data_IF_736814777162
#
_entry.id   IF_736814777162
#
_cell.length_a   1.000
_cell.length_b   1.000
_cell.length_c   1.000
_cell.angle_alpha   90.00
_cell.angle_beta   90.00
_cell.angle_gamma   90.00
#
_symmetry.space_group_name_H-M   'P 1'
#
loop_
_entity.id
_entity.type
_entity.pdbx_description
1 polymer ?
#
# COMPACT_ATOMS: atom_id res chain seq x y z
N UNK A 1 -54.97 60.05 23.90
CA UNK A 1 -55.38 58.67 22.85
C UNK A 1 -54.07 57.83 22.41
N UNK A 2 -53.92 56.56 22.97
CA UNK A 2 -53.13 56.02 23.06
C UNK A 2 -53.77 54.15 22.72
N UNK A 3 -54.00 53.54 21.51
CA UNK A 3 -54.46 52.51 21.86
C UNK A 3 -53.52 50.97 21.96
N UNK A 4 -53.69 50.35 22.93
CA UNK A 4 -53.75 48.83 22.79
C UNK A 4 -53.81 48.33 22.55
N UNK A 5 -52.62 47.57 21.29
CA UNK A 5 -53.24 46.13 20.87
C UNK A 5 -53.06 44.91 21.54
N UNK A 6 -53.98 43.83 22.02
CA UNK A 6 -53.94 42.73 22.71
C UNK A 6 -53.63 41.26 21.08
N UNK A 7 -52.30 41.22 21.79
CA UNK A 7 -51.76 39.96 21.25
C UNK A 7 -52.29 38.92 21.92
N UNK A 8 -53.43 37.85 21.07
CA UNK A 8 -53.86 36.62 21.63
C UNK A 8 -52.67 35.31 21.42
N UNK A 9 -51.61 35.20 22.15
CA UNK A 9 -51.40 33.77 22.31
C UNK A 9 -52.43 32.30 22.00
N UNK A 10 -52.05 31.74 20.62
CA UNK A 10 -53.11 30.97 20.82
C UNK A 10 -51.86 29.35 20.73
N UNK A 11 -51.50 28.93 22.26
CA UNK A 11 -50.94 27.28 22.29
C UNK A 11 -51.47 26.65 21.87
N UNK A 12 -51.17 26.20 20.95
CA UNK A 12 -51.10 24.46 19.82
C UNK A 12 -50.39 23.53 20.60
N UNK A 13 -51.22 22.59 21.71
CA UNK A 13 -50.64 21.69 22.03
C UNK A 13 -50.18 20.59 20.71
N UNK A 14 -48.95 20.48 20.75
CA UNK A 14 -48.12 19.74 20.35
C UNK A 14 -47.93 17.99 20.74
N UNK A 15 -49.05 16.91 20.62
CA UNK A 15 -48.87 15.88 21.05
C UNK A 15 -48.14 15.11 19.83
N UNK A 16 -46.60 15.19 20.90
CA UNK A 16 -45.16 14.07 20.22
C UNK A 16 -46.29 13.14 20.23
N UNK A 17 -45.78 12.50 18.85
CA UNK A 17 -46.22 10.81 18.53
C UNK A 17 -45.01 10.12 18.67
N UNK A 18 -44.40 9.52 19.95
CA UNK A 18 -43.20 9.07 19.70
C UNK A 18 -43.40 7.19 19.25
N UNK A 19 -43.53 6.83 18.05
CA UNK A 19 -42.85 6.24 17.20
C UNK A 19 -41.62 6.64 15.86
N UNK A 20 -41.04 7.23 16.93
CA UNK A 20 -39.42 7.28 15.97
C UNK A 20 -38.96 5.79 15.56
N UNK A 21 -39.05 5.16 14.36
CA UNK A 21 -38.05 4.17 13.88
C UNK A 21 -36.94 5.02 13.97
N UNK A 22 -36.24 4.70 14.80
CA UNK A 22 -34.50 5.24 14.64
C UNK A 22 -34.12 4.34 12.91
N UNK A 23 -34.58 5.19 11.57
CA UNK A 23 -33.41 4.45 10.57
C UNK A 23 -32.10 4.38 11.22
N UNK A 24 -31.68 3.74 11.01
CA UNK A 24 -30.10 3.00 11.42
C UNK A 24 -29.75 4.10 9.98
N UNK A 25 -28.63 4.83 10.13
CA UNK A 25 -27.85 5.17 9.03
C UNK A 25 -27.13 4.23 8.52
N UNK A 26 -26.91 4.00 7.65
CA UNK A 26 -26.22 2.98 6.95
C UNK A 26 -24.72 2.99 7.42
N UNK A 27 -24.28 2.16 8.29
CA UNK A 27 -22.42 1.86 8.49
C UNK A 27 -22.29 2.44 7.36
N UNK A 28 -21.52 3.75 7.46
CA UNK A 28 -20.74 4.07 6.29
C UNK A 28 -19.48 3.18 6.19
N UNK A 29 -19.10 2.74 4.80
CA UNK A 29 -18.27 1.48 4.58
C UNK A 29 -17.00 2.05 4.49
N UNK A 30 -16.52 0.99 5.54
CA UNK A 30 -15.55 0.89 5.65
C UNK A 30 -13.76 1.08 4.67
N UNK A 31 -14.61 0.64 3.66
CA UNK A 31 -13.63 1.50 2.25
C UNK A 31 -13.39 0.10 1.79
N UNK A 32 -12.22 0.17 0.48
CA UNK A 32 -12.44 -0.53 -0.39
C UNK A 32 -11.00 -1.06 -0.84
N UNK A 33 -10.67 -2.47 -1.48
CA UNK A 33 -9.35 -2.96 -1.85
C UNK A 33 -9.18 -2.80 -3.09
N UNK A 34 -8.25 -1.75 -3.61
CA UNK A 34 -7.34 -2.40 -5.01
C UNK A 34 -6.13 -2.82 -5.22
N UNK A 35 -6.61 -4.49 -5.88
CA UNK A 35 -5.43 -5.33 -5.95
C UNK A 35 -4.93 -6.05 -7.22
N UNK A 36 -4.48 -6.19 -7.41
CA UNK A 36 -3.46 -6.68 -8.48
C UNK A 36 -3.57 -8.19 -8.37
N UNK A 37 -4.21 -8.88 -9.42
CA UNK A 37 -4.09 -10.52 -9.60
C UNK A 37 -3.15 -10.58 -10.60
N UNK A 38 -2.02 -11.23 -10.33
CA UNK A 38 -1.17 -11.33 -11.06
C UNK A 38 -1.15 -12.68 -12.34
N UNK A 39 -1.68 -13.52 -11.79
CA UNK A 39 -2.15 -14.96 -12.51
C UNK A 39 -3.54 -14.90 -13.54
N UNK A 40 -3.90 -14.34 -12.97
CA UNK A 40 -5.40 -13.85 -13.39
C UNK A 40 -5.10 -12.75 -14.70
N UNK A 41 -3.93 -11.89 -14.69
CA UNK A 41 -3.73 -10.76 -15.50
C UNK A 41 -5.03 -9.79 -14.93
N UNK A 42 -5.32 -8.95 -13.70
CA UNK A 42 -6.78 -8.00 -13.76
C UNK A 42 -5.94 -7.64 -12.51
N UNK A 43 -7.12 -6.34 -12.38
CA UNK A 43 -7.18 -5.05 -11.58
C UNK A 43 -8.52 -5.13 -10.56
N UNK A 44 -8.19 -6.09 -9.29
CA UNK A 44 -10.16 -5.79 -9.01
C UNK A 44 -10.24 -4.91 -7.70
N UNK A 45 -11.35 -3.85 -7.53
CA UNK A 45 -11.90 -3.15 -6.89
C UNK A 45 -12.54 -4.25 -6.19
N UNK A 46 -12.52 -4.57 -4.37
CA UNK A 46 -12.99 -5.64 -3.08
C UNK A 46 -13.64 -4.62 -2.62
N UNK A 47 -14.61 -4.18 -2.34
CA UNK A 47 -15.54 -3.62 -1.04
C UNK A 47 -15.13 -4.33 0.39
N UNK A 48 -14.68 -4.24 1.51
CA UNK A 48 -14.06 -4.56 2.75
C UNK A 48 -14.90 -5.46 3.53
N UNK A 49 -16.18 -4.76 3.44
CA UNK A 49 -17.29 -4.58 4.47
C UNK A 49 -18.57 -5.85 3.93
N UNK A 50 -18.41 -5.88 2.37
CA UNK A 50 -19.34 -7.08 1.88
C UNK A 50 -18.51 -8.33 1.52
N UNK A 51 -16.96 -8.11 1.18
CA UNK A 51 -15.91 -8.83 0.62
C UNK A 51 -16.31 -9.24 -0.26
N UNK A 52 -17.50 -8.44 -1.39
CA UNK A 52 -17.32 -9.14 -2.55
C UNK A 52 -16.13 -8.12 -3.64
N UNK A 53 -16.05 -8.79 -4.64
CA UNK A 53 -15.56 -7.62 -5.86
C UNK A 53 -16.42 -7.17 -6.36
N UNK A 54 -16.29 -5.90 -6.60
CA UNK A 54 -16.92 -4.42 -7.55
C UNK A 54 -16.99 -4.38 -8.68
N UNK A 55 -15.55 -4.13 -9.27
CA UNK A 55 -15.46 -4.51 -10.37
C UNK A 55 -13.85 -5.20 -10.83
N UNK A 56 -13.99 -6.07 -11.94
CA UNK A 56 -12.59 -6.47 -12.42
C UNK A 56 -12.29 -5.39 -14.02
N UNK A 57 -11.25 -5.51 -13.42
CA UNK A 57 -10.42 -5.10 -15.31
C UNK A 57 -9.29 -5.90 -15.21
N UNK A 58 -9.56 -6.20 -16.89
CA UNK A 58 -7.87 -6.80 -17.16
C UNK A 58 -6.92 -5.92 -17.94
N UNK A 59 -5.90 -6.67 -16.97
CA UNK A 59 -4.21 -5.90 -17.68
C UNK A 59 -3.57 -6.90 -18.03
N UNK A 60 -2.39 -5.67 -18.76
CA UNK A 60 -1.47 -6.78 -19.14
C UNK A 60 -0.31 -7.54 -18.04
N UNK A 61 0.32 -8.88 -18.75
CA UNK A 61 0.91 -10.07 -17.99
C UNK A 61 1.53 -9.21 -17.26
N UNK A 62 1.28 -10.26 -15.58
CA UNK A 62 1.98 -9.69 -14.41
C UNK A 62 2.30 -8.47 -13.67
N UNK A 63 0.77 -7.38 -13.52
CA UNK A 63 0.36 -6.39 -13.15
C UNK A 63 0.34 -6.72 -11.53
N UNK A 64 1.41 -6.73 -10.50
CA UNK A 64 1.38 -7.46 -9.19
C UNK A 64 1.53 -6.42 -8.35
N UNK A 65 1.80 -4.94 -8.14
CA UNK A 65 1.82 -3.51 -7.22
C UNK A 65 0.61 -3.25 -7.95
N UNK A 66 0.18 -2.19 -7.45
CA UNK A 66 -1.24 -1.21 -7.38
C UNK A 66 -0.24 0.00 -6.73
N UNK A 67 -1.06 1.59 -6.78
CA UNK A 67 -1.45 2.85 -6.15
C UNK A 67 -2.78 3.26 -6.72
N UNK A 68 -3.66 3.56 -5.53
CA UNK A 68 -4.48 4.58 -5.68
C UNK A 68 -4.46 5.96 -5.94
N UNK A 69 -4.60 6.82 -6.98
CA UNK A 69 -4.32 8.33 -6.70
C UNK A 69 -4.76 8.87 -5.84
N UNK A 70 -4.44 10.38 -5.26
CA UNK A 70 -5.43 11.33 -3.84
C UNK A 70 -6.79 11.29 -3.90
N UNK A 71 -7.04 11.43 -5.51
CA UNK A 71 -8.54 11.56 -5.31
C UNK A 71 -9.59 10.62 -5.32
N UNK A 72 -8.64 8.88 -5.34
CA UNK A 72 -9.09 7.69 -5.06
C UNK A 72 -10.20 7.38 -6.18
N UNK A 73 -9.89 7.83 -7.21
CA UNK A 73 -10.96 7.82 -8.67
C UNK A 73 -10.20 6.93 -9.46
N UNK A 74 -8.77 6.50 -9.71
CA UNK A 74 -8.14 5.94 -10.34
C UNK A 74 -6.89 4.99 -9.76
N UNK A 75 -6.99 3.65 -10.39
CA UNK A 75 -5.57 3.06 -9.81
C UNK A 75 -4.58 2.74 -10.92
N UNK A 76 -3.48 2.52 -10.58
CA UNK A 76 -2.63 2.48 -11.38
C UNK A 76 -1.74 1.07 -11.15
N UNK A 77 -1.63 0.39 -12.23
CA UNK A 77 -0.61 -1.14 -12.18
C UNK A 77 0.53 -0.81 -12.91
N UNK A 78 1.30 -1.02 -12.58
CA UNK A 78 2.95 -1.30 -13.64
C UNK A 78 3.14 -2.94 -13.82
N UNK A 79 2.72 -2.77 -14.79
CA UNK A 79 3.58 -4.13 -15.73
C UNK A 79 4.85 -4.91 -15.87
N UNK A 80 4.93 -5.57 -14.56
CA UNK A 80 6.38 -6.12 -14.47
C UNK A 80 7.19 -7.12 -15.76
N UNK A 81 5.68 -7.58 -16.37
CA UNK A 81 6.03 -8.35 -17.37
C UNK A 81 6.42 -10.21 -16.96
N UNK A 82 6.58 -10.92 -17.88
CA UNK A 82 6.99 -12.21 -17.36
C UNK A 82 8.58 -12.77 -16.71
N UNK A 83 9.57 -11.60 -17.05
CA UNK A 83 11.03 -11.77 -16.31
C UNK A 83 10.44 -11.89 -14.58
N UNK A 84 11.87 -11.88 -14.14
CA UNK A 84 12.23 -11.63 -12.43
C UNK A 84 13.07 -11.35 -12.40
N UNK A 85 13.56 -10.90 -10.74
CA UNK A 85 14.77 -10.39 -10.66
C UNK A 85 15.85 -11.66 -10.68
N UNK A 86 17.04 -12.06 -11.74
CA UNK A 86 17.53 -13.17 -12.03
C UNK A 86 17.13 -14.26 -12.98
N UNK A 87 15.82 -14.16 -12.83
CA UNK A 87 14.86 -14.79 -14.49
C UNK A 87 14.67 -14.45 -15.21
N UNK A 88 15.08 -14.91 -16.90
CA UNK A 88 14.91 -14.45 -17.78
C UNK A 88 13.62 -14.25 -18.17
N UNK A 89 13.00 -13.61 -19.57
CA UNK A 89 11.69 -13.24 -19.63
C UNK A 89 11.46 -11.93 -20.73
N UNK A 90 9.70 -11.65 -20.59
CA UNK A 90 9.80 -10.46 -21.31
C UNK A 90 9.57 -9.40 -20.07
N UNK A 91 10.50 -8.53 -20.30
CA UNK A 91 10.56 -7.31 -19.36
C UNK A 91 9.08 -6.22 -19.90
N UNK A 92 8.29 -6.15 -18.65
CA UNK A 92 7.16 -5.11 -19.20
C UNK A 92 7.85 -3.69 -19.54
N UNK A 93 7.13 -2.75 -19.53
CA UNK A 93 7.07 -1.38 -20.12
C UNK A 93 5.98 -0.71 -20.23
N UNK A 94 5.21 -0.95 -19.46
CA UNK A 94 3.59 0.10 -19.32
C UNK A 94 3.15 0.23 -18.25
N UNK A 95 2.17 1.20 -17.74
CA UNK A 95 1.47 1.18 -16.76
C UNK A 95 -0.04 1.08 -16.90
N UNK A 96 -1.21 0.26 -16.71
CA UNK A 96 -2.54 0.69 -16.60
C UNK A 96 -3.45 1.48 -16.02
N UNK A 97 -3.63 2.09 -16.31
CA UNK A 97 -4.62 3.80 -15.84
C UNK A 97 -6.12 2.97 -15.57
N UNK A 98 -6.72 2.40 -14.31
CA UNK A 98 -7.93 2.29 -14.04
C UNK A 98 -8.97 2.52 -13.45
N UNK A 99 -10.14 3.50 -13.97
CA UNK A 99 -11.04 3.97 -13.68
C UNK A 99 -11.50 2.54 -12.48
N UNK A 100 -11.67 3.19 -11.06
CA UNK A 100 -11.77 2.17 -9.99
C UNK A 100 -13.49 2.20 -9.73
N UNK A 101 -14.11 3.07 -10.61
CA UNK A 101 -15.54 2.70 -10.11
C UNK A 101 -16.40 2.22 -11.55
N UNK A 102 -15.56 3.04 -12.78
CA UNK A 102 -16.54 2.20 -14.19
C UNK A 102 -15.41 0.42 -14.43
N UNK A 103 -14.51 -0.02 -13.24
CA UNK A 103 -13.90 -0.93 -13.73
C UNK A 103 -13.26 -1.15 -15.18
N UNK A 104 -12.95 -0.25 -15.39
CA UNK A 104 -11.74 -0.23 -16.95
C UNK A 104 -10.49 0.03 -16.80
N UNK A 105 -9.69 -0.09 -18.02
CA UNK A 105 -8.53 0.50 -18.37
C UNK A 105 -9.20 2.05 -18.79
N UNK A 106 -8.47 3.00 -18.69
CA UNK A 106 -8.87 4.47 -19.05
C UNK A 106 -7.71 4.98 -19.65
N UNK A 107 -6.56 4.52 -19.83
CA UNK A 107 -5.68 4.87 -20.48
C UNK A 107 -4.51 3.80 -20.37
N UNK A 108 -3.36 3.20 -21.23
CA UNK A 108 -2.06 2.70 -21.10
C UNK A 108 -1.05 3.66 -20.97
N UNK A 109 -0.21 4.34 -20.09
CA UNK A 109 1.17 5.02 -20.11
C UNK A 109 2.13 4.26 -20.75
N UNK A 110 2.97 3.85 -21.72
CA UNK A 110 3.93 3.48 -22.53
C UNK A 110 5.43 4.18 -21.99
N UNK A 111 6.02 3.12 -21.03
CA UNK A 111 7.67 4.60 -20.83
C UNK A 111 8.28 4.22 -21.58
N UNK A 112 8.02 3.67 -22.93
CA UNK A 112 8.87 3.77 -23.90
C UNK A 112 10.24 2.51 -24.52
N UNK A 113 10.45 1.76 -23.60
CA UNK A 113 11.41 0.25 -22.63
C UNK A 113 10.88 -0.05 -22.47
N UNK A 114 11.14 -1.65 -22.78
CA UNK A 114 11.28 -2.13 -21.11
C UNK A 114 12.04 -1.94 -19.98
N UNK A 115 11.25 -1.62 -18.83
CA UNK A 115 12.42 -0.92 -18.30
C UNK A 115 12.01 -1.90 -16.44
N UNK A 116 10.88 -2.68 -16.64
CA UNK A 116 10.08 -3.31 -15.38
C UNK A 116 10.19 -2.93 -14.26
N UNK A 117 9.07 -1.69 -14.45
CA UNK A 117 8.00 -0.92 -13.58
C UNK A 117 7.58 -2.09 -12.58
N UNK A 118 7.94 -1.71 -11.55
CA UNK A 118 7.15 -2.55 -10.15
C UNK A 118 6.60 -1.75 -8.96
N UNK A 119 7.40 -0.95 -8.05
CA UNK A 119 6.20 -0.49 -7.21
C UNK A 119 5.97 1.24 -7.90
N UNK A 120 4.86 1.57 -7.21
CA UNK A 120 4.60 2.73 -8.01
C UNK A 120 4.18 3.54 -6.39
N UNK A 121 4.51 4.94 -6.30
CA UNK A 121 3.71 5.53 -5.56
C UNK A 121 3.74 7.21 -5.70
N UNK A 122 2.14 7.96 -5.36
CA UNK A 122 2.10 9.45 -5.58
C UNK A 122 3.22 10.04 -4.41
N UNK A 123 3.98 11.09 -5.21
CA UNK A 123 4.25 12.23 -3.94
C UNK A 123 3.71 13.31 -3.59
N UNK A 124 3.93 14.47 -2.97
CA UNK A 124 3.05 14.84 -2.59
C UNK A 124 3.02 16.47 -3.68
N UNK A 125 3.72 16.04 -4.37
CA UNK A 125 4.08 17.25 -5.72
C UNK A 125 3.06 16.77 -6.65
N UNK A 126 1.91 15.53 -6.46
CA UNK A 126 1.39 15.35 -7.52
C UNK A 126 1.63 13.93 -8.40
N UNK A 127 2.88 13.79 -8.45
CA UNK A 127 3.62 12.99 -9.55
C UNK A 127 3.58 11.61 -9.14
N UNK A 128 3.53 11.03 -9.84
CA UNK A 128 3.42 9.33 -10.23
C UNK A 128 5.24 9.00 -10.56
N UNK A 129 5.37 8.52 -8.73
CA UNK A 129 6.64 8.02 -8.87
C UNK A 129 6.76 6.41 -9.14
N UNK A 130 7.94 5.65 -9.53
CA UNK A 130 8.04 4.17 -10.13
C UNK A 130 8.95 3.95 -10.40
N UNK A 131 9.11 2.85 -9.70
CA UNK A 131 10.48 2.23 -9.88
C UNK A 131 10.71 1.51 -10.92
N UNK A 132 11.71 1.41 -11.85
CA UNK A 132 12.11 1.14 -12.76
C UNK A 132 13.44 0.28 -12.93
N UNK A 133 13.30 -1.21 -12.14
CA UNK A 133 14.61 -1.98 -12.11
C UNK A 133 15.68 -2.14 -12.69
N UNK A 134 15.27 -2.06 -14.35
CA UNK A 134 16.54 -2.16 -15.56
C UNK A 134 17.15 -0.62 -15.49
N UNK A 135 16.46 0.86 -14.96
CA UNK A 135 17.23 1.90 -15.13
C UNK A 135 17.94 1.86 -13.74
N UNK A 136 18.02 1.03 -13.09
CA UNK A 136 18.27 1.12 -11.66
C UNK A 136 18.11 2.98 -11.45
N UNK A 137 16.98 3.39 -11.49
CA UNK A 137 15.91 4.55 -11.22
C UNK A 137 14.76 4.39 -10.96
N UNK A 138 14.36 5.57 -10.18
CA UNK A 138 12.77 6.00 -9.76
C UNK A 138 12.33 6.53 -10.88
N UNK A 139 11.64 6.37 -12.08
CA UNK A 139 10.98 7.11 -13.12
C UNK A 139 9.57 8.26 -12.73
N UNK A 140 9.48 9.70 -12.95
CA UNK A 140 8.72 10.57 -12.05
C UNK A 140 7.97 11.20 -13.20
N UNK A 141 6.76 10.30 -13.46
CA UNK A 141 5.71 10.58 -14.42
C UNK A 141 4.67 11.41 -13.78
N UNK A 142 4.27 12.41 -15.09
CA UNK A 142 3.10 13.25 -15.07
C UNK A 142 2.04 12.54 -15.25
N UNK A 143 1.34 12.01 -13.95
CA UNK A 143 -0.19 11.30 -14.56
C UNK A 143 -1.25 11.62 -15.37
N UNK A 144 -1.69 12.99 -15.35
CA UNK A 144 -2.17 13.37 -16.66
C UNK A 144 -1.96 12.90 -17.84
N UNK A 145 -0.43 13.28 -18.11
CA UNK A 145 0.16 12.98 -19.70
C UNK A 145 0.38 11.82 -20.00
N UNK A 146 0.87 11.29 -18.78
CA UNK A 146 1.89 9.71 -18.51
C UNK A 146 3.26 10.15 -19.63
N UNK A 147 3.94 11.27 -19.58
CA UNK A 147 5.12 11.70 -19.83
C UNK A 147 6.29 11.62 -18.48
N UNK A 148 6.92 10.87 -18.80
CA UNK A 148 8.37 10.71 -17.91
C UNK A 148 9.41 12.14 -17.97
N UNK A 149 9.07 12.90 -16.78
CA UNK A 149 9.63 13.80 -16.84
C UNK A 149 11.31 13.65 -16.33
N UNK A 150 11.68 13.19 -15.35
CA UNK A 150 13.05 12.35 -15.09
C UNK A 150 12.98 11.12 -14.97
N UNK A 151 14.16 10.80 -14.50
CA UNK A 151 14.69 9.28 -13.73
C UNK A 151 15.74 9.91 -12.75
N UNK A 152 15.28 9.85 -11.59
CA UNK A 152 16.51 9.58 -10.06
C UNK A 152 16.79 8.75 -10.32
N UNK A 153 18.44 8.72 -10.12
CA UNK A 153 18.96 7.61 -10.15
C UNK A 153 19.02 6.97 -8.68
N UNK A 154 19.20 5.51 -8.50
CA UNK A 154 19.32 4.98 -7.01
C UNK A 154 20.53 4.56 -6.73
N UNK A 155 21.99 4.53 -8.04
CA UNK A 155 23.41 3.93 -7.75
C UNK A 155 23.18 2.68 -7.46
N UNK A 156 22.28 1.91 -7.39
CA UNK A 156 21.93 0.26 -7.09
C UNK A 156 21.21 -0.18 -8.13
N UNK A 157 21.61 -1.28 -8.15
CA UNK A 157 20.76 -2.51 -9.41
C UNK A 157 19.47 -2.97 -8.63
N UNK A 158 18.74 -3.41 -9.61
CA UNK A 158 17.26 -3.85 -9.05
C UNK A 158 16.44 -3.01 -8.04
N UNK A 159 16.85 -1.56 -8.20
CA UNK A 159 15.88 -0.93 -7.04
C UNK A 159 14.56 -1.07 -7.65
N UNK A 160 13.66 -2.28 -6.62
CA UNK A 160 12.25 -3.01 -6.60
C UNK A 160 11.22 -2.57 -6.11
N UNK A 161 11.32 -1.73 -4.96
CA UNK A 161 10.04 -1.40 -3.94
C UNK A 161 11.24 -0.22 -3.44
N UNK A 162 9.86 0.90 -3.27
CA UNK A 162 10.64 1.72 -2.16
C UNK A 162 9.45 2.66 -1.72
N UNK A 163 9.61 3.75 -1.28
CA UNK A 163 8.41 4.18 -0.34
C UNK A 163 9.21 5.56 0.01
N UNK A 164 8.46 6.85 -0.12
CA UNK A 164 8.37 8.38 0.02
C UNK A 164 8.24 8.39 1.53
N UNK A 165 9.28 9.72 1.96
CA UNK A 165 9.01 10.16 3.65
C UNK A 165 7.61 11.11 3.45
N UNK A 166 7.15 11.01 4.44
CA UNK A 166 5.75 12.23 5.01
C UNK A 166 6.39 13.06 3.97
N UNK A 167 7.05 13.33 4.74
CA UNK A 167 7.02 15.61 4.50
C UNK A 167 7.69 15.35 2.36
N UNK A 168 7.30 13.86 1.63
CA UNK A 168 7.58 14.22 0.58
C UNK A 168 9.55 14.45 -0.11
N UNK A 169 10.53 14.74 0.78
CA UNK A 169 11.20 15.05 0.29
C UNK A 169 12.44 13.97 -0.36
N UNK A 170 12.50 13.09 0.35
CA UNK A 170 13.32 11.68 0.23
C UNK A 170 12.66 10.50 -0.05
N UNK A 171 13.04 9.58 -1.11
CA UNK A 171 12.62 8.20 -1.08
C UNK A 171 13.84 7.02 -0.81
N UNK A 172 13.41 6.01 -0.48
CA UNK A 172 14.27 5.03 0.12
C UNK A 172 13.84 3.73 -0.60
N UNK A 173 15.04 3.23 -1.07
CA UNK A 173 14.30 2.21 -2.38
C UNK A 173 15.26 0.53 -1.70
N UNK A 174 14.47 0.03 -1.50
CA UNK A 174 15.07 -1.48 -1.68
C UNK A 174 15.66 -2.18 -3.16
N UNK A 175 17.49 -2.40 -3.15
CA UNK A 175 17.59 -2.73 -3.98
C UNK A 175 18.40 -4.15 -4.17
N UNK A 176 17.15 -4.83 -4.57
CA UNK A 176 17.46 -6.93 -4.64
C UNK A 176 18.64 -7.34 -5.19
N UNK A 177 19.09 -6.70 -5.91
CA UNK A 177 20.69 -6.84 -7.12
C UNK A 177 21.90 -7.16 -5.87
N UNK A 178 21.84 -6.20 -4.73
CA UNK A 178 22.84 -5.27 -4.29
C UNK A 178 22.47 -5.70 -2.36
N UNK A 179 21.24 -6.09 -2.32
CA UNK A 179 20.84 -6.36 -0.79
C UNK A 179 20.99 -4.97 0.08
N UNK A 180 20.96 -3.82 -0.60
CA UNK A 180 20.96 -2.28 -0.08
C UNK A 180 19.37 -1.64 -0.02
N UNK A 181 19.73 -0.42 0.86
CA UNK A 181 18.80 0.42 0.53
C UNK A 181 19.35 1.75 0.00
N UNK A 182 18.24 2.54 -1.05
CA UNK A 182 19.51 3.85 -1.66
C UNK A 182 18.23 4.79 -1.13
N UNK A 183 18.68 6.02 -0.77
CA UNK A 183 18.48 7.23 -0.24
C UNK A 183 18.42 8.24 -1.38
N UNK A 184 17.49 8.82 -1.88
CA UNK A 184 17.17 9.59 -2.73
C UNK A 184 16.62 10.76 -2.31
N UNK A 185 17.05 11.86 -2.71
CA UNK A 185 16.47 13.32 -2.37
C UNK A 185 15.67 13.75 -4.08
N UNK A 186 14.05 13.52 -3.74
CA UNK A 186 13.29 13.82 -4.61
C UNK A 186 12.89 15.13 -4.81
N UNK A 187 13.35 16.21 -4.47
CA UNK A 187 13.93 17.69 -4.87
C UNK A 187 14.83 18.26 -5.47
N UNK A 188 15.82 17.59 -5.22
CA UNK A 188 17.26 17.73 -6.32
C UNK A 188 17.27 16.50 -7.20
N UNK A 189 16.44 15.27 -7.23
CA UNK A 189 16.63 14.60 -8.31
C UNK A 189 17.61 13.62 -8.27
N UNK A 190 18.38 13.45 -7.10
CA UNK A 190 20.28 12.78 -6.72
C UNK A 190 19.98 11.65 -5.90
N UNK A 191 20.99 11.01 -6.07
CA UNK A 191 21.29 10.06 -4.81
C UNK A 191 21.77 10.66 -3.95
N UNK A 192 21.61 10.56 -2.93
CA UNK A 192 22.09 10.61 -1.09
C UNK A 192 23.54 9.76 -1.05
N UNK A 193 23.03 8.39 -0.59
CA UNK A 193 23.21 7.96 -0.12
C UNK A 193 22.59 6.18 -0.49
N UNK A 194 24.04 5.16 -0.45
CA UNK A 194 23.30 3.82 -0.23
C UNK A 194 23.86 2.82 0.45
N UNK A 195 22.45 2.43 1.40
CA UNK A 195 22.73 1.47 2.64
C UNK A 195 23.01 -0.03 2.40
N UNK A 196 24.53 -0.05 2.70
CA UNK A 196 24.73 -1.64 2.82
C UNK A 196 23.41 -2.30 3.69
N UNK A 197 22.38 -3.54 3.62
CA UNK A 197 21.67 -3.79 4.71
C UNK A 197 22.17 -5.39 4.76
N UNK A 198 21.85 -6.32 3.86
CA UNK A 198 21.86 -7.69 4.04
C UNK A 198 22.27 -8.18 2.65
N UNK A 199 22.55 -9.54 2.66
CA UNK A 199 22.28 -10.07 0.77
C UNK A 199 21.03 -9.88 0.41
N UNK A 200 20.18 -10.36 0.66
CA UNK A 200 18.97 -9.92 0.22
C UNK A 200 18.02 -8.68 0.74
N UNK A 201 17.43 -8.04 -0.21
CA UNK A 201 16.30 -7.20 0.75
C UNK A 201 15.41 -6.93 -0.47
N UNK A 202 14.36 -7.07 -0.30
CA UNK A 202 12.96 -7.00 -1.32
C UNK A 202 12.36 -5.40 -1.24
N UNK A 203 11.09 -6.25 0.21
CA UNK A 203 10.30 -4.90 0.85
C UNK A 203 10.80 -4.31 1.53
N UNK A 204 9.88 -3.02 1.73
CA UNK A 204 10.31 -2.08 2.56
C UNK A 204 9.06 -1.38 3.23
N UNK A 205 9.06 -0.54 4.37
CA UNK A 205 7.86 0.49 4.78
C UNK A 205 8.99 1.65 5.87
N UNK A 206 7.81 2.46 5.86
CA UNK A 206 8.40 3.99 6.88
C UNK A 206 7.64 3.96 7.96
N UNK A 207 8.10 4.39 8.41
CA UNK A 207 7.40 4.79 10.09
C UNK A 207 6.50 5.84 9.40
N UNK A 208 5.40 6.55 10.23
CA UNK A 208 4.30 7.29 10.12
C UNK A 208 5.09 8.63 10.61
N UNK A 209 5.77 8.55 11.74
CA UNK A 209 6.63 9.90 11.30
C UNK A 209 8.09 10.44 10.47
N UNK A 210 8.21 9.25 10.00
CA UNK A 210 9.44 9.03 8.84
C UNK A 210 10.46 8.97 9.84
N UNK A 211 10.73 8.71 10.71
CA UNK A 211 12.11 8.46 11.12
C UNK A 211 12.63 7.05 11.35
N UNK A 212 11.94 6.30 10.56
CA UNK A 212 12.55 4.78 10.74
C UNK A 212 12.14 3.99 9.15
N UNK A 213 12.93 3.59 8.52
CA UNK A 213 12.56 2.41 7.39
C UNK A 213 12.92 1.45 8.06
N UNK A 214 11.97 0.20 7.53
CA UNK A 214 11.80 -0.93 8.04
C UNK A 214 12.46 -2.10 6.16
N UNK A 215 13.13 -2.85 6.16
CA UNK A 215 13.33 -3.54 5.38
C UNK A 215 13.53 -5.00 6.05
N UNK A 216 13.58 -5.84 5.18
CA UNK A 216 13.38 -7.20 5.69
C UNK A 216 14.83 -8.33 5.20
N UNK A 217 15.65 -8.71 6.15
CA UNK A 217 16.68 -9.72 5.29
C UNK A 217 16.11 -10.79 5.06
N UNK A 218 15.76 -11.48 3.69
CA UNK A 218 15.14 -12.41 3.09
C UNK A 218 16.05 -14.16 3.62
N UNK A 219 17.51 -13.92 3.92
CA UNK A 219 17.96 -14.85 4.32
C UNK A 219 17.63 -14.80 6.00
N UNK A 220 17.43 -14.13 6.67
CA UNK A 220 17.40 -14.20 8.54
C UNK A 220 16.38 -13.74 9.18
N UNK A 221 16.32 -14.16 10.27
CA UNK A 221 14.84 -13.97 11.03
C UNK A 221 14.77 -12.90 11.21
N UNK A 222 14.52 -11.40 10.62
CA UNK A 222 15.56 -9.81 11.31
C UNK A 222 14.59 -8.96 10.33
N UNK A 223 14.09 -7.84 11.07
CA UNK A 223 14.00 -6.52 9.95
C UNK A 223 15.01 -5.01 10.52
N UNK A 224 15.26 -5.07 9.26
CA UNK A 224 16.50 -3.46 9.38
C UNK A 224 15.52 -2.69 9.65
N UNK A 225 16.49 -1.65 10.84
CA UNK A 225 15.89 -0.42 11.02
C UNK A 225 16.77 0.12 10.46
N UNK A 226 16.32 1.30 9.88
CA UNK A 226 17.30 2.60 9.13
C UNK A 226 16.85 3.88 9.49
N UNK A 227 17.75 4.39 10.63
CA UNK A 227 17.65 5.73 10.71
C UNK A 227 17.59 6.76 9.62
N UNK A 228 16.78 7.62 9.65
CA UNK A 228 16.74 8.51 8.23
C UNK A 228 17.17 9.82 8.58
N UNK A 229 17.76 10.10 9.85
CA UNK A 229 18.11 11.94 9.91
C UNK A 229 19.81 10.98 10.07
N UNK A 230 20.16 10.06 10.15
CA UNK A 230 21.73 9.34 10.15
C UNK A 230 21.59 9.03 8.68
N UNK A 231 20.82 8.66 7.77
CA UNK A 231 20.42 7.13 6.63
C UNK A 231 21.73 6.33 6.96
N UNK A 232 21.67 5.84 8.18
CA UNK A 232 22.43 4.33 8.68
C UNK A 232 21.07 3.28 8.86
N UNK A 233 22.07 2.16 9.19
CA UNK A 233 21.47 1.13 9.78
C UNK A 233 21.84 1.15 10.85
N UNK A 234 20.88 1.06 12.16
CA UNK A 234 20.87 1.76 13.10
C UNK A 234 20.73 0.39 13.96
N UNK A 235 19.45 -0.39 13.84
CA UNK A 235 19.68 -2.18 14.28
C UNK A 235 18.35 -3.06 13.88
N UNK A 236 18.83 -4.30 14.15
CA UNK A 236 17.88 -5.01 14.03
C UNK A 236 17.11 -5.68 14.72
N UNK A 237 15.82 -5.67 14.82
CA UNK A 237 14.20 -6.60 15.23
C UNK A 237 14.44 -7.86 14.94
N UNK A 238 14.59 -8.64 15.64
CA UNK A 238 14.96 -10.18 15.77
C UNK A 238 13.63 -11.10 15.97
N UNK A 239 13.21 -11.94 14.74
CA UNK A 239 11.93 -12.15 14.63
C UNK A 239 12.04 -14.06 15.00
N UNK A 240 10.80 -14.60 14.72
CA UNK A 240 10.56 -16.01 15.48
C UNK A 240 10.64 -16.57 13.78
N UNK A 241 10.94 -15.93 13.09
CA UNK A 241 10.84 -16.09 11.23
C UNK A 241 11.33 -15.46 10.50
N UNK A 242 11.72 -15.82 9.53
CA UNK A 242 12.03 -14.47 8.03
C UNK A 242 10.48 -14.10 7.57
N UNK A 243 10.40 -12.86 7.32
CA UNK A 243 9.46 -12.15 6.89
C UNK A 243 9.25 -11.23 5.50
N UNK A 244 8.53 -11.49 5.22
CA UNK A 244 8.37 -10.73 3.59
C UNK A 244 8.19 -9.65 3.36
N UNK A 245 7.44 -9.22 4.14
CA UNK A 245 6.93 -7.91 4.35
C UNK A 245 5.94 -7.29 5.58
N UNK A 246 6.24 -5.97 5.27
CA UNK A 246 6.10 -5.24 7.17
C UNK A 246 4.95 -3.79 6.50
N UNK A 247 3.93 -3.50 7.52
CA UNK A 247 3.41 -2.45 7.38
C UNK A 247 3.43 -2.05 9.25
N UNK A 248 3.84 -0.47 9.22
CA UNK A 248 3.50 0.24 10.57
C UNK A 248 2.26 0.21 10.82
N UNK A 249 1.24 0.79 12.17
CA UNK A 249 0.09 0.88 11.64
C UNK A 249 0.31 2.35 12.28
N UNK A 250 -0.54 3.43 11.09
CA UNK A 250 -0.90 5.01 11.18
C UNK A 250 -0.55 5.90 12.66
N UNK A 251 -0.76 4.78 13.84
CA UNK A 251 -0.01 5.56 15.24
C UNK A 251 1.19 5.20 15.56
N UNK A 252 2.10 4.37 14.36
CA UNK A 252 3.32 4.38 14.89
C UNK A 252 3.56 3.10 16.51
N UNK A 253 2.71 2.54 16.52
CA UNK A 253 2.48 1.78 17.52
C UNK A 253 3.15 0.49 17.25
N UNK A 254 2.60 -0.22 16.58
CA UNK A 254 2.49 -1.73 16.11
C UNK A 254 3.89 -1.76 14.20
N UNK A 255 3.93 -2.70 14.30
CA UNK A 255 4.68 -3.50 13.24
C UNK A 255 4.18 -4.78 12.65
N UNK A 256 2.89 -4.81 11.94
CA UNK A 256 2.87 -5.72 11.27
C UNK A 256 3.97 -6.17 10.35
N UNK A 257 4.13 -7.77 10.43
CA UNK A 257 4.96 -8.38 9.67
C UNK A 257 4.30 -9.35 9.43
N UNK A 258 4.04 -9.99 7.63
CA UNK A 258 3.86 -11.42 7.37
C UNK A 258 5.07 -12.13 7.09
N UNK A 259 5.24 -13.78 7.27
CA UNK A 259 6.16 -14.60 7.14
C UNK A 259 6.01 -15.78 5.92
N UNK A 260 6.46 -15.68 5.39
CA UNK A 260 5.98 -17.19 4.40
C UNK A 260 5.84 -18.83 4.90
N UNK A 261 6.27 -18.43 6.11
CA UNK A 261 5.65 -19.31 7.16
C UNK A 261 4.50 -19.47 7.89
N UNK A 262 3.72 -18.76 6.98
CA UNK A 262 2.50 -18.76 7.55
C UNK A 262 1.92 -18.55 8.98
N UNK A 263 2.28 -16.97 8.98
CA UNK A 263 2.58 -16.41 10.08
C UNK A 263 2.38 -15.06 10.17
N UNK A 264 1.20 -14.36 11.04
CA UNK A 264 1.58 -12.43 11.09
C UNK A 264 2.19 -12.22 12.09
N UNK A 265 3.00 -11.79 11.84
CA UNK A 265 3.63 -10.79 13.61
C UNK A 265 3.19 -9.55 14.05
N UNK A 266 2.39 -9.47 15.13
CA UNK A 266 2.66 -8.02 15.84
C UNK A 266 3.72 -7.93 16.69
N UNK A 267 4.64 -6.67 16.13
CA UNK A 267 5.71 -6.49 16.86
C UNK A 267 5.48 -5.05 17.37
N UNK A 268 5.56 -4.94 18.71
CA UNK A 268 5.43 -3.50 19.58
C UNK A 268 6.67 -2.70 19.29
N UNK A 269 6.77 -1.46 18.34
CA UNK A 269 7.89 -0.83 18.17
C UNK A 269 8.52 -0.29 19.34
N UNK A 270 8.20 -0.10 19.99
CA UNK A 270 8.43 0.34 21.42
C UNK A 270 9.63 -0.59 22.63
N UNK A 271 9.12 -1.18 22.27
CA UNK A 271 9.65 -2.23 23.03
C UNK A 271 10.89 -3.31 21.98
N UNK A 272 10.29 -3.02 20.69
CA UNK A 272 10.95 -4.22 19.44
C UNK A 272 10.22 -5.58 19.45
N UNK A 273 9.52 -6.19 20.58
CA UNK A 273 9.44 -7.36 20.90
C UNK A 273 7.99 -7.88 20.35
N UNK A 274 8.21 -9.33 19.66
CA UNK A 274 6.83 -9.50 18.77
C UNK A 274 6.14 -9.60 19.62
N UNK A 275 4.86 -9.23 20.06
CA UNK A 275 3.82 -9.48 21.69
C UNK A 275 2.94 -10.40 21.12
N UNK A 276 2.63 -10.66 19.60
CA UNK A 276 1.85 -12.31 18.97
C UNK A 276 1.72 -12.11 17.67
N UNK A 277 1.31 -13.28 17.31
CA UNK A 277 1.35 -14.00 16.37
C UNK A 277 0.27 -15.63 15.90
N UNK A 278 0.00 -14.90 14.56
CA UNK A 278 -1.69 -15.33 14.02
C UNK A 278 -1.52 -16.51 12.84
N UNK A 279 -1.67 -17.45 13.03
CA UNK A 279 -2.08 -18.54 12.03
C UNK A 279 -2.66 -17.99 10.84
N UNK A 280 -1.98 -17.98 9.45
CA UNK A 280 -2.64 -17.09 8.08
C UNK A 280 -1.97 -18.36 7.29
N UNK A 281 -2.56 -18.00 5.83
CA UNK A 281 -1.69 -19.24 4.69
C UNK A 281 -0.45 -18.46 4.53
N UNK A 282 0.52 -19.35 4.06
CA UNK A 282 1.74 -19.12 3.52
C UNK A 282 1.44 -17.26 2.85
N UNK A 283 2.45 -16.56 3.17
CA UNK A 283 1.92 -15.25 2.62
C UNK A 283 3.20 -14.90 2.55
N UNK A 284 3.72 -14.27 1.15
CA UNK A 284 4.41 -13.53 0.53
C UNK A 284 4.21 -12.30 -0.74
N UNK A 285 2.62 -12.07 0.07
CA UNK A 285 2.57 -10.86 -0.36
C UNK A 285 2.46 -9.21 -0.01
N UNK A 286 1.48 -8.34 0.00
CA UNK A 286 1.69 -7.12 0.65
C UNK A 286 0.86 -6.99 1.67
N UNK A 287 0.68 -6.01 2.66
CA UNK A 287 -0.13 -5.72 3.88
C UNK A 287 -0.26 -4.45 3.74
N UNK A 288 -1.63 -4.05 3.54
CA UNK A 288 -2.20 -2.80 3.67
C UNK A 288 -2.76 -2.40 4.72
N UNK A 289 -2.90 -1.03 5.78
CA UNK A 289 -3.90 -0.72 6.67
C UNK A 289 -4.76 0.56 6.67
N UNK A 290 -6.17 -0.10 6.66
CA UNK A 290 -6.58 1.10 6.90
C UNK A 290 -6.47 2.49 7.23
N UNK A 291 -6.89 3.69 6.78
CA UNK A 291 -6.22 4.92 7.64
C UNK A 291 -6.36 5.47 9.15
N UNK A 292 -7.88 4.68 9.71
CA UNK A 292 -7.96 4.68 10.82
C UNK A 292 -7.26 4.05 11.92
N UNK A 293 -6.16 3.01 11.34
CA UNK A 293 -5.50 2.26 11.83
C UNK A 293 -5.94 0.68 12.84
N UNK A 294 -7.55 0.65 12.29
CA UNK A 294 -8.41 -0.58 12.57
C UNK A 294 -8.35 -1.68 12.32
N UNK A 295 -8.13 -1.74 10.71
CA UNK A 295 -7.95 -2.73 10.24
C UNK A 295 -6.25 -2.80 9.38
N UNK A 296 -6.07 -4.17 9.43
CA UNK A 296 -5.01 -4.63 8.20
C UNK A 296 -5.69 -5.73 7.40
N UNK A 297 -5.08 -5.94 6.09
CA UNK A 297 -5.41 -6.57 4.79
C UNK A 297 -3.73 -7.50 4.73
N UNK A 298 -4.21 -8.95 4.37
CA UNK A 298 -2.57 -9.36 3.73
C UNK A 298 -2.70 -10.14 2.80
N UNK A 299 -2.09 -10.01 1.55
CA UNK A 299 -2.82 -11.24 1.17
C UNK A 299 -2.04 -12.23 0.76
N UNK A 300 -2.56 -13.66 0.44
CA UNK A 300 -2.10 -14.44 0.49
C UNK A 300 -2.02 -15.26 -1.01
N UNK A 301 -1.24 -15.07 -2.07
CA UNK A 301 -1.39 -14.81 -3.56
C UNK A 301 -1.87 -16.69 -4.11
N UNK A 302 -0.79 -17.39 -3.35
CA UNK A 302 -0.95 -18.89 -3.57
C UNK A 302 -2.18 -19.43 -3.05
N UNK A 303 -3.14 -18.62 -1.82
CA UNK A 303 -3.85 -19.57 -1.42
C UNK A 303 -5.27 -18.74 -1.93
N UNK A 304 -5.09 -17.41 -2.85
CA UNK A 304 -6.19 -16.44 -3.19
C UNK A 304 -7.34 -16.31 -2.05
N UNK A 305 -6.51 -15.54 -1.23
CA UNK A 305 -7.11 -14.88 0.05
C UNK A 305 -6.20 -13.70 0.54
N UNK A 306 -7.19 -12.55 1.47
CA UNK A 306 -6.88 -11.46 1.85
C UNK A 306 -7.55 -11.81 3.30
N UNK A 307 -6.38 -11.95 3.99
CA UNK A 307 -6.84 -12.13 5.75
C UNK A 307 -7.09 -10.42 6.24
N UNK A 308 -7.50 -10.87 7.00
CA UNK A 308 -8.41 -9.72 7.54
C UNK A 308 -8.11 -9.81 9.08
N UNK A 309 -7.42 -8.61 9.77
CA UNK A 309 -7.01 -8.75 10.99
C UNK A 309 -7.09 -7.32 11.53
N UNK A 310 -8.38 -7.56 12.57
CA UNK A 310 -8.80 -6.07 13.42
C UNK A 310 -7.48 -5.99 14.61
N UNK A 311 -6.75 -4.44 14.31
CA UNK A 311 -5.83 -4.52 15.06
C UNK A 311 -5.97 -3.92 16.25
N UNK A 312 -7.14 -3.69 16.41
CA UNK A 312 -7.67 -3.05 17.81
C UNK A 312 -7.89 -4.39 18.71
N UNK A 313 -9.30 -5.28 17.98
CA UNK A 313 -9.15 -6.39 18.81
C UNK A 313 -8.08 -7.40 19.08
N UNK A 314 -6.98 -7.69 18.45
CA UNK A 314 -6.14 -8.43 17.76
C UNK A 314 -6.41 -9.63 17.99
N UNK A 315 -7.06 -9.92 16.50
CA UNK A 315 -7.95 -11.10 16.09
C UNK A 315 -7.81 -11.18 14.33
N UNK A 316 -7.66 -12.46 14.12
CA UNK A 316 -8.42 -12.39 12.87
C UNK A 316 -9.78 -12.42 12.89
N UNK A 317 -10.31 -11.85 11.54
CA UNK A 317 -11.53 -11.98 10.92
C UNK A 317 -12.00 -13.29 9.63
N UNK A 318 -13.07 -13.27 9.16
CA UNK A 318 -13.11 -13.54 8.30
C UNK A 318 -12.34 -13.68 7.06
N UNK A 319 -11.60 -13.89 6.36
CA UNK A 319 -10.93 -13.59 4.98
C UNK A 319 -12.02 -13.09 3.93
N UNK A 320 -11.25 -12.01 2.93
CA UNK A 320 -11.86 -12.15 1.67
C UNK A 320 -11.65 -13.19 0.53
N UNK A 321 -12.26 -14.05 0.24
CA UNK A 321 -11.85 -15.17 -0.71
C UNK A 321 -12.13 -15.00 -1.87
N UNK A 322 -10.98 -14.59 -3.03
CA UNK A 322 -10.54 -14.59 -4.31
C UNK A 322 -10.00 -15.38 -5.16
N UNK A 323 -9.52 -15.42 -5.97
CA UNK A 323 -8.46 -16.56 -7.29
C UNK A 323 -7.71 -16.36 -6.45
N UNK A 324 -6.60 -17.45 -6.58
CA UNK A 324 -5.16 -17.27 -6.53
C UNK A 324 -4.89 -16.10 -7.47
N UNK A 325 -3.40 -15.38 -6.73
CA UNK A 325 -2.61 -14.62 -7.84
C UNK A 325 -3.05 -13.29 -7.59
N UNK A 326 -3.69 -13.19 -5.77
CA UNK A 326 -3.99 -11.92 -5.54
C UNK A 326 -2.26 -11.32 -4.56
N UNK A 327 -2.26 -10.21 -5.08
CA UNK A 327 -0.44 -10.20 -4.74
C UNK A 327 -0.54 -8.58 -4.07
N UNK A 328 -0.04 -7.43 -4.93
CA UNK A 328 -0.55 -6.20 -4.40
C UNK A 328 -1.55 -5.77 -3.90
N UNK A 329 -2.13 -4.79 -2.82
CA UNK A 329 -3.27 -4.49 -2.78
C UNK A 329 -3.01 -2.71 -2.07
N UNK A 330 -3.38 -1.92 -2.14
CA UNK A 330 -3.78 -0.99 -1.27
C UNK A 330 -5.27 -0.79 -0.71
N UNK A 331 -5.37 -0.56 -0.17
CA UNK A 331 -6.32 0.54 0.99
C UNK A 331 -6.97 1.67 0.60
N UNK A 332 -7.97 2.01 0.03
CA UNK A 332 -9.08 3.36 -0.03
C UNK A 332 -10.14 3.68 0.70
N UNK A 333 -10.65 4.66 1.12
CA UNK A 333 -12.03 5.01 1.57
C UNK A 333 -13.22 5.15 0.46
N UNK A 334 -14.07 5.18 1.51
CA UNK A 334 -15.16 5.12 -0.26
C UNK A 334 -14.78 6.19 -0.81
N UNK A 335 -15.61 6.24 -1.89
CA UNK A 335 -15.73 7.57 -2.60
C UNK A 335 -16.61 8.07 -2.48
N UNK A 336 -17.73 9.31 -1.87
CA UNK A 336 -18.34 9.71 -1.67
C UNK A 336 -19.27 9.91 -2.91
#
# INVERSE_FOLDING_TARGET
MKSFLLVLLLLANFVSNRNGTSIARPAESRGFLFIANQFDHTALVVNVDSRQVVTKTGVDINGHEVVVEPSHRFGYVPIYGNSGVGKPGTDGSTIHVVDLRAGRTLKVIDLGKPVRPHCARFGPDGMLYVSAELSNGIQVLDPATGKITTTVPTGAPESHMFVISPDGHRAYTSNVGSGSVSVVDLQNRSLITVIPVAKKVQRISISPDGRFVFTHDQDAPRIAVIDTATNKLARWISLPASVYSSAPTPDGRLLLANAPSGKLFVIDLSSENVTASYPIPAAIGEIAIDTAGEHAYVSCPQKGTIEVFDIRGSKLEAPIVLTPGVDGLEWFPAIS
#
